data_IF_958205567582
#
_entry.id   IF_958205567582
#
_cell.length_a   1.000
_cell.length_b   1.000
_cell.length_c   1.000
_cell.angle_alpha   90.00
_cell.angle_beta   90.00
_cell.angle_gamma   90.00
#
_symmetry.space_group_name_H-M   'P 1'
#
loop_
_entity.id
_entity.type
_entity.pdbx_description
1 polymer ?
#
# COMPACT_ATOMS: atom_id res chain seq x y z
N UNK A 1 32.98 -2.12 -3.21
CA UNK A 1 31.98 -1.92 -4.33
C UNK A 1 30.65 -1.18 -3.64
N UNK A 2 29.84 0.03 -4.36
CA UNK A 2 28.84 0.68 -4.50
C UNK A 2 28.08 -0.39 -3.54
N UNK A 3 27.38 -0.03 -2.71
CA UNK A 3 25.83 -1.28 -1.98
C UNK A 3 24.88 -0.47 -3.08
N UNK A 4 24.71 0.14 -3.61
CA UNK A 4 23.40 0.73 -4.53
C UNK A 4 23.74 0.57 -6.14
N UNK A 5 24.36 -0.29 -6.41
CA UNK A 5 24.19 -0.68 -7.77
C UNK A 5 23.09 -0.94 -8.12
N UNK A 6 22.21 -2.14 -7.39
CA UNK A 6 21.18 -2.60 -8.19
C UNK A 6 19.90 -1.61 -8.45
N UNK A 7 19.97 -0.61 -6.77
CA UNK A 7 18.71 0.19 -7.23
C UNK A 7 19.10 1.03 -8.36
N UNK A 8 20.43 1.74 -8.42
CA UNK A 8 20.94 2.53 -9.49
C UNK A 8 20.68 1.93 -11.06
N UNK A 9 20.82 1.07 -11.16
CA UNK A 9 20.42 0.05 -12.61
C UNK A 9 18.70 -0.01 -12.38
N UNK A 10 17.93 -0.54 -11.18
CA UNK A 10 16.68 0.03 -11.51
C UNK A 10 16.03 1.17 -11.70
N UNK A 11 16.65 2.43 -11.58
CA UNK A 11 16.53 3.71 -11.53
C UNK A 11 16.97 4.13 -12.64
N UNK A 12 17.80 3.83 -13.21
CA UNK A 12 18.33 3.80 -15.01
C UNK A 12 17.60 3.81 -15.64
N UNK A 13 16.78 2.24 -15.53
CA UNK A 13 15.45 1.97 -16.49
C UNK A 13 14.25 2.59 -16.46
N UNK A 14 13.77 3.85 -15.50
CA UNK A 14 13.00 4.00 -15.00
C UNK A 14 13.23 5.55 -16.01
N UNK A 15 13.93 6.20 -15.68
CA UNK A 15 14.87 7.37 -15.63
C UNK A 15 15.97 7.42 -15.51
N UNK A 16 17.32 7.83 -16.82
CA UNK A 16 18.36 7.67 -16.47
C UNK A 16 18.81 8.49 -15.95
N UNK A 17 19.79 8.63 -14.66
CA UNK A 17 20.36 9.54 -13.69
C UNK A 17 21.70 9.73 -14.08
N UNK A 18 22.11 11.20 -14.29
CA UNK A 18 23.38 11.52 -14.18
C UNK A 18 24.36 11.07 -13.27
N UNK A 19 25.20 11.15 -13.19
CA UNK A 19 26.44 10.89 -12.10
C UNK A 19 26.27 11.83 -11.26
N UNK A 20 26.37 12.91 -11.27
CA UNK A 20 25.68 13.40 -9.91
C UNK A 20 24.65 13.57 -8.93
N UNK A 21 23.34 13.40 -10.28
CA UNK A 21 21.94 12.83 -9.44
C UNK A 21 22.53 11.68 -8.52
N UNK A 22 23.26 10.46 -9.23
CA UNK A 22 23.21 9.11 -8.60
C UNK A 22 23.74 9.41 -7.23
N UNK A 23 24.74 10.00 -7.20
CA UNK A 23 25.93 10.43 -6.38
C UNK A 23 24.96 11.18 -5.08
N UNK A 24 24.13 12.54 -5.28
CA UNK A 24 23.20 13.07 -4.12
C UNK A 24 22.02 12.17 -3.92
N UNK A 25 21.66 11.54 -5.08
CA UNK A 25 21.14 10.70 -4.38
C UNK A 25 21.04 9.44 -3.38
N UNK A 26 22.10 8.64 -3.87
CA UNK A 26 22.81 7.95 -2.60
C UNK A 26 23.63 8.45 -1.46
N UNK A 27 23.39 9.74 -1.31
CA UNK A 27 24.32 10.20 0.01
C UNK A 27 22.56 10.34 0.81
N UNK A 28 20.94 10.56 0.34
CA UNK A 28 20.30 10.35 1.21
C UNK A 28 19.31 9.13 1.55
N UNK A 29 20.21 8.24 1.06
CA UNK A 29 19.78 6.51 1.44
C UNK A 29 20.34 6.07 2.77
N UNK A 30 19.43 5.29 3.47
CA UNK A 30 19.62 4.66 5.12
C UNK A 30 19.62 3.59 4.75
N UNK A 31 20.86 2.20 5.19
CA UNK A 31 20.92 1.32 4.98
C UNK A 31 20.14 0.64 6.57
N UNK A 32 19.13 -0.59 6.15
CA UNK A 32 19.06 -1.29 7.38
C UNK A 32 19.59 -2.64 7.39
N UNK A 33 19.98 -3.68 8.14
CA UNK A 33 19.92 -5.25 8.47
C UNK A 33 18.88 -5.37 8.92
N UNK A 34 18.79 -6.99 8.49
CA UNK A 34 17.62 -7.26 9.43
C UNK A 34 18.14 -9.41 9.50
N UNK A 35 17.93 -9.67 10.42
CA UNK A 35 18.11 -11.08 10.72
C UNK A 35 16.93 -11.80 10.21
N UNK A 36 16.70 -13.26 10.11
CA UNK A 36 15.49 -13.93 9.79
C UNK A 36 14.66 -14.18 11.24
N UNK A 37 13.09 -13.57 10.75
CA UNK A 37 12.73 -13.41 11.75
C UNK A 37 11.90 -12.10 12.09
N UNK A 38 13.28 -11.14 11.83
CA UNK A 38 12.78 -10.19 12.48
C UNK A 38 12.05 -9.29 11.34
N UNK A 39 11.31 -8.07 11.68
CA UNK A 39 10.07 -7.55 10.99
C UNK A 39 10.40 -6.35 10.99
N UNK A 40 10.68 -5.75 9.41
CA UNK A 40 10.71 -4.53 8.97
C UNK A 40 9.43 -3.48 9.07
N UNK A 41 8.59 -3.77 8.90
CA UNK A 41 7.64 -3.70 9.27
C UNK A 41 6.25 -4.18 9.67
N UNK A 42 5.37 -3.98 10.63
CA UNK A 42 4.30 -4.48 11.48
C UNK A 42 2.97 -3.64 10.73
N UNK A 43 1.60 -4.39 10.87
CA UNK A 43 0.45 -3.62 10.85
C UNK A 43 0.10 -2.97 11.70
N UNK A 44 -0.34 -1.68 11.56
CA UNK A 44 -0.36 -0.67 11.67
C UNK A 44 0.82 0.70 12.39
N UNK A 45 2.19 0.28 11.63
CA UNK A 45 3.44 1.00 11.87
C UNK A 45 2.98 1.71 10.36
N UNK A 46 3.19 3.52 11.28
CA UNK A 46 3.23 4.13 9.90
C UNK A 46 4.80 3.88 8.91
N UNK A 47 4.51 3.69 7.51
CA UNK A 47 5.43 4.35 6.37
C UNK A 47 6.06 5.52 6.42
N UNK A 48 6.92 5.67 7.40
CA UNK A 48 7.99 6.96 7.03
C UNK A 48 9.03 6.92 5.59
N UNK A 49 9.25 5.62 5.14
CA UNK A 49 10.28 5.47 4.21
C UNK A 49 10.06 4.31 2.76
N UNK A 50 10.55 4.89 1.77
CA UNK A 50 10.11 3.82 1.25
C UNK A 50 11.30 2.71 1.18
N UNK A 51 11.10 1.16 0.71
CA UNK A 51 12.30 0.44 1.38
C UNK A 51 12.66 -0.56 -0.32
N UNK A 52 13.59 -0.59 -0.64
CA UNK A 52 14.22 -1.81 -1.86
C UNK A 52 15.18 -2.52 -1.25
N UNK A 53 14.86 -3.84 -1.46
CA UNK A 53 15.61 -4.94 -0.88
C UNK A 53 16.64 -5.50 -1.72
N UNK A 54 17.98 -4.98 -0.80
CA UNK A 54 19.48 -5.09 -1.44
C UNK A 54 19.54 -6.35 -2.15
N UNK A 55 19.36 -7.17 -0.66
CA UNK A 55 19.68 -8.78 -0.59
C UNK A 55 18.67 -9.24 0.51
N UNK A 56 18.67 -10.64 0.07
CA UNK A 56 17.75 -11.54 0.78
C UNK A 56 16.15 -11.51 0.27
N UNK A 57 15.35 -12.26 1.56
CA UNK A 57 13.59 -11.99 0.84
C UNK A 57 12.67 -12.09 2.10
N UNK A 58 11.46 -11.00 1.71
CA UNK A 58 10.81 -10.60 2.88
C UNK A 58 9.56 -11.41 2.41
N UNK A 59 9.49 -11.92 3.47
CA UNK A 59 7.44 -12.06 3.32
C UNK A 59 6.69 -10.94 3.61
N UNK A 60 5.89 -10.42 2.81
CA UNK A 60 4.67 -9.69 3.06
C UNK A 60 3.28 -10.91 3.25
N UNK A 61 2.76 -10.36 4.52
CA UNK A 61 2.12 -11.01 5.04
C UNK A 61 0.74 -10.27 5.57
N UNK A 62 -0.35 -10.70 5.86
CA UNK A 62 -1.42 -10.36 6.27
C UNK A 62 -2.16 -11.18 7.66
N UNK A 63 -2.80 -10.30 9.00
CA UNK A 63 -3.33 -11.24 9.80
C UNK A 63 -4.68 -11.53 9.13
N UNK A 64 -5.68 -12.29 9.26
CA UNK A 64 -6.55 -12.73 9.12
C UNK A 64 -7.48 -12.82 10.40
N UNK A 65 -9.18 -12.55 10.15
CA UNK A 65 -10.12 -12.17 11.37
C UNK A 65 -9.74 -13.35 12.40
N UNK A 66 -9.12 -14.36 11.93
CA UNK A 66 -9.20 -16.13 12.61
C UNK A 66 -7.85 -15.48 13.36
N UNK A 67 -7.22 -14.54 13.63
CA UNK A 67 -5.83 -14.78 13.59
C UNK A 67 -4.63 -15.00 13.53
N UNK A 68 -4.92 -16.26 11.97
CA UNK A 68 -3.87 -16.54 11.29
C UNK A 68 -3.25 -15.82 10.58
N UNK A 69 -1.55 -15.77 9.67
CA UNK A 69 -0.89 -15.28 8.97
C UNK A 69 -1.45 -16.06 7.60
N UNK A 70 -1.57 -14.85 6.72
CA UNK A 70 -1.47 -14.95 5.44
C UNK A 70 -0.50 -14.64 4.48
N UNK A 71 0.26 -15.49 3.63
CA UNK A 71 1.12 -14.54 2.72
C UNK A 71 0.38 -13.79 1.30
N UNK A 72 0.72 -12.91 1.82
CA UNK A 72 0.48 -11.69 0.43
C UNK A 72 1.15 -12.18 -0.54
N UNK A 73 2.63 -12.20 -0.62
CA UNK A 73 4.15 -12.49 -1.08
C UNK A 73 4.97 -12.25 -1.13
N UNK A 74 6.10 -12.53 -1.87
CA UNK A 74 7.51 -12.39 -1.49
C UNK A 74 8.13 -10.83 -2.07
N UNK A 75 8.76 -10.71 -1.74
CA UNK A 75 9.95 -9.66 -2.34
C UNK A 75 11.36 -9.96 -2.06
N UNK A 76 12.24 -9.96 -3.34
CA UNK A 76 13.03 -10.59 -3.03
C UNK A 76 14.12 -9.60 -3.42
N UNK A 77 15.32 -9.64 -3.29
CA UNK A 77 16.72 -8.89 -4.00
C UNK A 77 16.38 -7.90 -5.46
N UNK A 78 16.62 -6.78 -5.41
CA UNK A 78 16.30 -6.01 -6.30
C UNK A 78 14.91 -5.39 -6.46
N UNK A 79 14.26 -5.38 -5.98
CA UNK A 79 12.58 -4.94 -5.73
C UNK A 79 12.27 -4.67 -4.75
N UNK A 80 11.29 -3.46 -4.66
CA UNK A 80 10.84 -2.42 -3.54
C UNK A 80 10.15 -3.03 -3.08
N UNK A 81 10.48 -3.39 -1.24
CA UNK A 81 9.60 -3.68 -0.39
C UNK A 81 8.55 -2.41 -0.26
N UNK A 82 7.54 -2.94 -0.88
CA UNK A 82 6.39 -1.94 -0.91
C UNK A 82 5.10 -2.67 -0.45
N UNK A 83 4.32 -2.12 0.36
CA UNK A 83 2.79 -2.36 0.61
C UNK A 83 2.01 -1.38 -0.50
N UNK A 84 1.12 -1.88 -1.26
CA UNK A 84 0.33 -1.16 -2.37
C UNK A 84 -0.07 -0.24 -1.82
N UNK A 85 -1.06 -0.13 -0.21
CA UNK A 85 -1.89 -0.15 0.16
C UNK A 85 -0.92 1.55 1.14
N UNK A 86 0.15 0.90 1.73
CA UNK A 86 1.29 2.02 2.02
C UNK A 86 1.98 3.08 1.41
N UNK A 87 2.38 2.75 0.28
CA UNK A 87 2.71 3.61 -0.94
C UNK A 87 2.20 4.29 -0.97
N UNK A 88 0.68 4.40 -1.60
CA UNK A 88 -0.70 4.85 -2.43
C UNK A 88 -1.54 4.82 -1.34
N UNK A 89 -0.97 6.62 -0.26
CA UNK A 89 -2.42 6.78 -0.23
C UNK A 89 -2.37 7.67 -1.68
N UNK A 90 -3.64 7.29 -2.38
CA UNK A 90 -3.40 8.29 -3.34
C UNK A 90 -3.67 10.00 -3.49
N UNK A 91 -3.60 9.90 -2.48
CA UNK A 91 -3.18 11.61 -1.78
C UNK A 91 -2.04 12.08 -2.95
N UNK A 92 -0.44 11.37 -2.58
CA UNK A 92 0.68 11.65 -3.32
C UNK A 92 0.59 11.92 -4.87
N UNK A 93 0.32 11.05 -5.44
CA UNK A 93 -0.07 11.03 -7.06
C UNK A 93 -1.18 11.86 -7.83
N UNK A 94 -2.29 12.69 -6.80
CA UNK A 94 -3.12 13.79 -6.76
C UNK A 94 -2.55 15.11 -6.44
N UNK A 95 -1.48 15.10 -6.01
CA UNK A 95 -0.86 16.44 -5.69
C UNK A 95 0.45 16.51 -6.71
N UNK A 96 1.01 15.45 -7.03
CA UNK A 96 2.08 15.14 -8.35
C UNK A 96 1.29 16.13 -9.86
N UNK A 97 -0.27 15.63 -9.84
CA UNK A 97 -0.87 16.19 -11.26
C UNK A 97 -1.91 17.04 -10.72
N UNK A 98 -1.68 17.96 -9.80
CA UNK A 98 -2.74 19.17 -9.54
C UNK A 98 -2.68 19.97 -10.31
N UNK A 99 -1.43 20.34 -11.47
CA UNK A 99 -1.33 20.77 -12.39
C UNK A 99 -1.52 20.76 -13.48
N UNK A 100 -2.31 19.99 -13.47
CA UNK A 100 -2.75 19.22 -15.13
C UNK A 100 -4.49 18.88 -14.73
N UNK A 101 -5.15 18.44 -15.90
CA UNK A 101 -6.51 18.36 -16.01
C UNK A 101 -6.56 16.50 -15.58
N UNK A 102 -5.89 15.63 -15.27
CA UNK A 102 -6.17 14.51 -14.54
C UNK A 102 -6.40 14.25 -13.47
N UNK A 103 -7.76 13.63 -13.23
CA UNK A 103 -8.19 13.33 -11.91
C UNK A 103 -8.14 12.12 -11.60
N UNK A 104 -7.82 11.46 -10.34
CA UNK A 104 -7.12 10.39 -10.12
C UNK A 104 -7.93 9.57 -8.95
N UNK A 105 -8.91 9.48 -9.28
CA UNK A 105 -9.97 8.34 -8.06
C UNK A 105 -9.50 7.11 -7.68
N UNK A 106 -9.53 7.11 -6.39
CA UNK A 106 -9.24 5.88 -5.56
C UNK A 106 -10.19 5.16 -4.73
N UNK A 107 -10.17 4.16 -5.20
CA UNK A 107 -11.59 3.16 -4.54
C UNK A 107 -11.27 1.88 -3.98
N UNK A 108 -11.46 1.91 -2.59
CA UNK A 108 -11.31 1.09 -1.78
C UNK A 108 -12.56 0.38 -1.34
N UNK A 109 -12.60 -0.91 -2.12
CA UNK A 109 -13.70 -1.66 -1.75
C UNK A 109 -13.86 -2.75 -0.73
N UNK A 110 -14.63 -3.18 0.02
CA UNK A 110 -14.56 -4.52 1.08
C UNK A 110 -14.35 -5.65 -0.16
N UNK A 111 -14.22 -6.66 0.43
CA UNK A 111 -14.66 -7.94 -0.67
C UNK A 111 -15.61 -7.61 -1.83
N UNK A 112 -15.41 -7.98 -2.92
CA UNK A 112 -16.43 -8.25 -3.90
C UNK A 112 -16.93 -9.26 -4.25
N UNK A 113 -18.49 -9.54 -4.46
CA UNK A 113 -18.80 -11.07 -4.17
C UNK A 113 -18.76 -11.17 -6.06
N UNK A 114 -17.44 -11.55 -7.07
CA UNK A 114 -16.86 -12.19 -8.06
C UNK A 114 -16.49 -13.65 -7.83
N UNK A 115 -16.58 -14.43 -9.43
CA UNK A 115 -16.21 -15.56 -9.34
C UNK A 115 -14.73 -15.96 -8.55
N UNK A 116 -14.05 -15.33 -8.69
CA UNK A 116 -12.52 -15.33 -7.94
C UNK A 116 -13.06 -14.79 -6.75
N UNK A 117 -14.02 -14.91 -5.95
CA UNK A 117 -13.94 -14.88 -4.25
C UNK A 117 -15.11 -15.53 -4.01
N UNK A 118 -15.45 -16.45 -5.03
CA UNK A 118 -16.71 -17.73 -4.27
C UNK A 118 -16.41 -17.91 -3.15
N UNK A 119 -15.64 -18.25 -2.53
CA UNK A 119 -15.69 -18.63 -0.81
C UNK A 119 -16.45 -18.34 -0.22
N UNK A 120 -16.30 -18.58 1.53
CA UNK A 120 -17.18 -17.71 2.39
C UNK A 120 -16.48 -16.74 2.77
N UNK A 121 -17.17 -15.68 3.09
CA UNK A 121 -17.12 -14.24 3.30
C UNK A 121 -17.96 -13.14 4.03
N UNK A 122 -18.02 -12.91 5.00
CA UNK A 122 -18.96 -12.08 5.83
C UNK A 122 -18.64 -10.56 5.15
N UNK A 123 -19.53 -9.86 4.77
CA UNK A 123 -19.93 -8.13 4.57
C UNK A 123 -19.42 -7.83 3.36
N UNK A 124 -19.20 -9.05 2.46
CA UNK A 124 -18.75 -8.31 1.23
C UNK A 124 -20.40 -7.73 0.21
N UNK A 125 -19.59 -7.00 -0.70
CA UNK A 125 -20.78 -6.36 -1.44
C UNK A 125 -20.91 -6.98 -3.22
N UNK A 126 -22.24 -6.67 -4.00
CA UNK A 126 -22.14 -7.11 -5.40
C UNK A 126 -20.80 -6.20 -5.98
N UNK A 127 -20.63 -6.49 -7.71
CA UNK A 127 -20.54 -5.65 -8.31
C UNK A 127 -20.93 -4.33 -8.97
N UNK A 128 -22.26 -4.83 -8.70
CA UNK A 128 -23.28 -3.45 -9.22
C UNK A 128 -23.16 -2.82 -8.15
N UNK A 129 -23.43 -2.30 -6.40
CA UNK A 129 -22.79 -2.08 -5.85
C UNK A 129 -22.04 -1.30 -5.89
N UNK A 130 -20.96 -1.88 -5.88
CA UNK A 130 -19.34 -1.35 -6.65
C UNK A 130 -19.14 -0.26 -7.16
N UNK A 131 -20.15 -0.74 -8.25
CA UNK A 131 -20.29 0.73 -9.85
C UNK A 131 -21.29 1.74 -9.06
N UNK A 132 -22.33 1.30 -8.41
CA UNK A 132 -22.99 2.54 -8.54
C UNK A 132 -22.37 3.43 -6.98
N UNK A 133 -21.71 2.62 -6.24
CA UNK A 133 -21.21 3.70 -5.07
C UNK A 133 -19.92 4.76 -5.75
N UNK A 134 -18.51 3.81 -6.74
CA UNK A 134 -18.20 4.46 -7.60
C UNK A 134 -18.36 5.48 -8.71
N UNK A 135 -19.79 5.85 -9.39
CA UNK A 135 -20.46 6.42 -10.10
C UNK A 135 -20.70 7.61 -9.34
N UNK A 136 -21.70 7.71 -7.80
CA UNK A 136 -21.77 8.16 -7.49
C UNK A 136 -20.71 9.35 -6.77
N UNK A 137 -19.72 9.14 -6.79
CA UNK A 137 -18.39 9.65 -6.38
C UNK A 137 -17.77 10.35 -6.98
N UNK A 138 -17.87 9.98 -8.49
CA UNK A 138 -17.01 10.13 -9.72
C UNK A 138 -17.86 11.46 -10.18
N UNK A 139 -19.46 11.02 -10.30
CA UNK A 139 -19.99 12.47 -10.34
C UNK A 139 -19.40 13.90 -9.58
N UNK A 140 -19.59 13.31 -8.19
CA UNK A 140 -19.51 14.40 -7.30
C UNK A 140 -17.76 15.12 -6.87
N UNK A 141 -16.53 14.37 -7.31
CA UNK A 141 -15.66 14.56 -7.62
C UNK A 141 -15.22 13.83 -6.05
N UNK A 142 -15.56 13.00 -5.79
CA UNK A 142 -15.08 12.73 -4.76
C UNK A 142 -13.91 11.75 -4.91
N UNK A 143 -12.83 11.87 -5.06
CA UNK A 143 -11.84 11.31 -5.19
C UNK A 143 -11.17 10.34 -4.51
N UNK A 144 -11.48 10.00 -3.23
CA UNK A 144 -11.02 8.90 -2.25
C UNK A 144 -12.68 8.61 -1.78
N UNK A 145 -12.74 6.98 -2.32
CA UNK A 145 -14.14 6.29 -2.47
C UNK A 145 -14.18 5.41 -1.75
N UNK A 146 -13.89 5.22 -0.16
CA UNK A 146 -14.37 4.07 0.82
C UNK A 146 -15.79 3.73 0.66
N UNK A 147 -15.76 1.82 0.32
CA UNK A 147 -17.18 1.74 0.29
C UNK A 147 -17.57 0.70 1.96
N UNK A 148 -18.84 0.71 1.88
CA UNK A 148 -19.39 -0.13 2.95
C UNK A 148 -18.81 0.53 4.80
N UNK A 149 -18.28 -0.39 5.29
CA UNK A 149 -18.07 -0.41 6.69
C UNK A 149 -16.75 0.02 6.95
N UNK A 150 -15.99 0.27 5.63
CA UNK A 150 -14.40 1.53 5.53
C UNK A 150 -14.65 2.41 6.06
N UNK A 151 -15.57 3.17 5.45
CA UNK A 151 -15.58 4.49 5.59
C UNK A 151 -16.06 4.95 7.37
N UNK A 152 -16.61 3.86 8.30
CA UNK A 152 -16.68 4.02 9.24
C UNK A 152 -15.01 3.34 10.35
N UNK A 153 -14.89 2.86 9.72
CA UNK A 153 -13.72 2.00 10.59
C UNK A 153 -12.56 3.56 10.16
N UNK A 154 -12.48 3.95 8.88
CA UNK A 154 -11.61 5.40 8.72
C UNK A 154 -12.07 6.25 9.45
N UNK A 155 -12.95 6.71 10.05
CA UNK A 155 -13.96 7.89 10.95
C UNK A 155 -13.39 7.05 12.32
N UNK A 156 -13.12 6.21 12.77
CA UNK A 156 -13.16 5.48 14.04
C UNK A 156 -11.28 5.81 14.10
N UNK A 157 -10.69 5.16 12.87
CA UNK A 157 -9.28 5.23 12.38
C UNK A 157 -8.68 7.29 13.38
N UNK A 158 -9.39 8.00 12.60
CA UNK A 158 -9.38 9.15 13.02
C UNK A 158 -9.65 9.88 14.63
N UNK A 159 -10.77 9.04 15.26
CA UNK A 159 -10.87 9.20 16.42
C UNK A 159 -10.10 8.86 17.56
N UNK A 160 -10.23 7.63 17.42
CA UNK A 160 -9.24 6.32 18.32
C UNK A 160 -8.67 5.52 17.32
N UNK A 161 -7.26 5.44 17.11
CA UNK A 161 -6.32 4.46 16.09
C UNK A 161 -6.46 3.25 17.22
N UNK A 162 -6.50 2.73 18.43
CA UNK A 162 -6.50 1.91 19.35
C UNK A 162 -7.84 1.28 19.19
N UNK A 163 -8.82 1.57 19.14
CA UNK A 163 -10.42 1.54 19.21
C UNK A 163 -10.81 0.96 17.67
N UNK A 164 -10.31 1.39 16.37
CA UNK A 164 -10.06 0.74 14.94
C UNK A 164 -9.35 -0.59 15.39
N UNK A 165 -8.64 -0.83 16.18
CA UNK A 165 -7.48 -1.99 16.02
C UNK A 165 -8.28 -2.82 16.65
N UNK A 166 -9.03 -2.69 17.70
CA UNK A 166 -9.73 -3.61 18.37
C UNK A 166 -11.04 -3.76 17.75
N UNK A 167 -11.55 -3.69 17.04
CA UNK A 167 -12.78 -3.67 15.96
C UNK A 167 -12.07 -4.58 14.81
N UNK A 168 -10.85 -4.11 14.08
CA UNK A 168 -10.52 -5.00 13.71
C UNK A 168 -9.81 -6.23 13.49
N UNK A 169 -9.19 -6.59 15.11
CA UNK A 169 -9.21 -8.09 16.28
C UNK A 169 -10.51 -8.36 16.02
N UNK A 170 -11.55 -7.73 16.34
CA UNK A 170 -13.08 -8.65 16.30
C UNK A 170 -14.14 -8.98 16.03
N UNK A 171 -13.93 -8.34 14.21
CA UNK A 171 -14.85 -8.15 13.39
C UNK A 171 -14.77 -9.51 12.47
#
# INVERSE_FOLDING_TARGET
MNAFIPLHTFLDSLLPLTENQKKRFSSLITTTTLTKGDHLLRAGDSLSYLYFCLSGCFRLYYSTYDGKERIKSFCTANDFITSYTALLTGKALRYQLEATKVKVFEIIPPLVSTEMTAGPGKGKISPDQLALEFVRSFERDRYEILIGKIKLLHLIQRISPSLADKLLKNG
#
